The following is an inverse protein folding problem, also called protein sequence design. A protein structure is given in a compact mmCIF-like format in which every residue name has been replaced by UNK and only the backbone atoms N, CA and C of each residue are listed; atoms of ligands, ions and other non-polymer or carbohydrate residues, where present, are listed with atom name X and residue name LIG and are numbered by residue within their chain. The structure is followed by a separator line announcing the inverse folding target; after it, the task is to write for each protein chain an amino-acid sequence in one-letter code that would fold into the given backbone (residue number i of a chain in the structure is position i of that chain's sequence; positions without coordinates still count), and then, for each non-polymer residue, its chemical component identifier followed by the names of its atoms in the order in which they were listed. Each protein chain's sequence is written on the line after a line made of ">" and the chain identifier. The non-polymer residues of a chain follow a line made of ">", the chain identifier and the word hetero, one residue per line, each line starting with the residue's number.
data_IF_579864692717
#
_entry.id   IF_579864692717
#
_cell.length_a   1.000
_cell.length_b   1.000
_cell.length_c   1.000
_cell.angle_alpha   90.00
_cell.angle_beta   90.00
_cell.angle_gamma   90.00
#
_symmetry.space_group_name_H-M   'P 1'
#
loop_
_entity.id
_entity.type
_entity.pdbx_description
1 polymer ?
#
# COMPACT_ATOMS: atom_id res chain seq x y z
N UNK A 1 -41.09 14.38 65.36
CA UNK A 1 -39.77 13.63 65.73
C UNK A 1 -39.09 12.98 64.35
N UNK A 2 -38.64 13.65 63.18
CA UNK A 2 -37.30 13.52 62.99
C UNK A 2 -36.35 11.96 62.17
N UNK A 3 -36.07 12.36 60.65
CA UNK A 3 -35.30 11.20 59.96
C UNK A 3 -36.05 11.11 58.94
N UNK A 4 -35.90 11.18 57.49
CA UNK A 4 -34.67 11.47 56.71
C UNK A 4 -34.36 10.60 56.07
N UNK A 5 -34.44 10.96 54.30
CA UNK A 5 -33.57 10.37 53.28
C UNK A 5 -34.16 8.67 52.58
N UNK A 6 -34.59 8.92 51.83
CA UNK A 6 -34.74 8.37 50.76
C UNK A 6 -34.64 9.31 49.28
N UNK A 7 -34.58 9.40 48.69
CA UNK A 7 -33.98 10.35 47.11
C UNK A 7 -33.77 9.02 46.84
N UNK A 8 -34.91 8.72 45.99
CA UNK A 8 -34.59 7.61 44.40
C UNK A 8 -34.39 8.46 43.14
N UNK A 9 -33.30 8.95 42.74
CA UNK A 9 -32.90 9.10 41.28
C UNK A 9 -32.94 8.56 40.26
N UNK A 10 -34.50 8.40 39.50
CA UNK A 10 -34.35 7.95 38.35
C UNK A 10 -33.27 8.92 37.14
N UNK A 11 -32.12 8.46 37.42
CA UNK A 11 -31.41 8.39 36.11
C UNK A 11 -31.29 7.56 35.24
N UNK A 12 -32.42 8.49 33.94
CA UNK A 12 -32.32 8.12 32.81
C UNK A 12 -30.58 8.92 32.25
N UNK A 13 -30.16 7.53 32.28
CA UNK A 13 -28.90 7.95 30.83
C UNK A 13 -29.31 7.85 29.83
N UNK A 14 -29.82 9.25 29.52
CA UNK A 14 -29.85 9.38 28.06
C UNK A 14 -28.44 9.70 27.31
N UNK A 15 -27.65 8.38 26.97
CA UNK A 15 -26.71 8.55 25.82
C UNK A 15 -26.57 9.32 24.80
N UNK A 16 -26.84 10.25 25.04
CA UNK A 16 -26.77 11.23 23.59
C UNK A 16 -25.63 10.84 22.28
N UNK A 17 -25.51 9.78 21.72
CA UNK A 17 -24.93 9.30 20.73
C UNK A 17 -25.06 10.95 20.15
N UNK A 18 -23.86 11.89 20.04
CA UNK A 18 -23.48 12.34 19.47
C UNK A 18 -22.92 12.19 18.03
N UNK A 19 -23.79 11.54 17.27
CA UNK A 19 -23.95 11.16 15.56
C UNK A 19 -23.21 12.02 15.18
N UNK A 20 -22.00 12.81 14.98
CA UNK A 20 -21.45 13.91 14.42
C UNK A 20 -22.02 13.25 12.69
N UNK A 21 -23.09 13.92 12.23
CA UNK A 21 -23.61 14.14 11.06
C UNK A 21 -22.38 14.51 9.93
N UNK A 22 -21.52 14.14 10.06
CA UNK A 22 -20.47 14.87 9.04
C UNK A 22 -20.74 14.34 7.81
N UNK A 23 -21.80 15.11 6.54
CA UNK A 23 -22.62 14.80 5.59
C UNK A 23 -21.39 14.37 4.72
N UNK A 24 -20.36 14.55 4.67
CA UNK A 24 -19.13 14.54 3.36
C UNK A 24 -18.01 14.13 4.10
N UNK A 25 -16.77 13.35 3.57
CA UNK A 25 -15.33 13.40 3.75
C UNK A 25 -14.62 14.54 3.58
N UNK A 26 -13.33 14.31 4.12
CA UNK A 26 -12.46 15.67 3.62
C UNK A 26 -13.23 16.59 3.18
N UNK A 27 -14.20 17.96 3.36
CA UNK A 27 -14.31 18.78 2.48
C UNK A 27 -12.87 20.19 2.00
N UNK A 28 -12.13 19.67 0.74
CA UNK A 28 -11.51 21.06 0.47
C UNK A 28 -12.49 21.97 -0.19
N UNK A 29 -12.10 23.30 0.02
CA UNK A 29 -13.15 24.74 -0.27
C UNK A 29 -12.83 24.01 -1.74
N UNK A 30 -12.02 23.80 -2.32
CA UNK A 30 -11.70 23.78 -4.35
C UNK A 30 -12.13 22.41 -4.51
N UNK A 31 -12.20 22.31 -6.04
CA UNK A 31 -12.38 20.72 -6.00
C UNK A 31 -11.62 21.10 -7.79
N UNK A 32 -10.59 20.27 -8.09
CA UNK A 32 -10.48 20.46 -9.56
C UNK A 32 -11.00 19.09 -10.35
N UNK A 33 -11.52 19.78 -11.26
CA UNK A 33 -11.52 18.75 -12.58
C UNK A 33 -10.51 19.12 -13.73
N UNK A 34 -10.05 17.55 -13.89
CA UNK A 34 -9.31 17.57 -14.88
C UNK A 34 -9.92 16.27 -15.74
N UNK A 35 -9.81 16.28 -16.62
CA UNK A 35 -10.26 15.27 -17.97
C UNK A 35 -9.94 15.20 -19.26
N UNK A 36 -8.87 13.92 -19.55
CA UNK A 36 -8.26 13.81 -20.46
C UNK A 36 -9.30 13.56 -21.81
N UNK A 37 -8.68 13.82 -22.91
CA UNK A 37 -9.49 13.70 -24.44
C UNK A 37 -10.04 12.26 -24.55
N UNK A 38 -9.20 11.07 -24.07
CA UNK A 38 -9.31 9.83 -23.41
C UNK A 38 -9.97 9.18 -22.74
N UNK A 39 -11.14 8.52 -22.83
CA UNK A 39 -11.87 8.11 -21.76
C UNK A 39 -10.84 7.21 -20.57
N UNK A 40 -10.44 6.38 -21.11
CA UNK A 40 -8.81 5.10 -20.10
C UNK A 40 -7.62 6.12 -19.51
N UNK A 41 -7.42 6.98 -20.29
CA UNK A 41 -6.91 8.01 -19.66
C UNK A 41 -5.22 7.24 -20.19
N UNK A 42 -5.19 6.69 -21.40
CA UNK A 42 -4.25 5.83 -22.16
C UNK A 42 -4.19 6.28 -23.47
N UNK A 43 -2.64 6.70 -23.72
CA UNK A 43 -2.27 7.18 -25.30
C UNK A 43 -1.32 5.85 -25.57
N UNK A 44 -0.93 5.97 -27.26
CA UNK A 44 0.19 5.58 -27.56
C UNK A 44 1.12 6.30 -27.33
N UNK A 45 2.52 5.70 -27.25
CA UNK A 45 3.77 6.58 -27.47
C UNK A 45 3.82 7.09 -29.40
N UNK A 46 3.92 8.44 -29.18
CA UNK A 46 3.72 9.43 -30.04
C UNK A 46 2.61 10.05 -30.50
N UNK A 47 1.77 9.59 -30.18
CA UNK A 47 -0.14 10.61 -29.62
C UNK A 47 0.29 11.58 -28.89
N UNK A 48 -0.59 12.45 -29.45
CA UNK A 48 -0.96 13.86 -28.78
C UNK A 48 -2.14 13.60 -27.72
N UNK A 49 -1.72 14.23 -26.24
CA UNK A 49 -2.54 14.59 -25.24
C UNK A 49 -3.04 15.63 -24.90
N UNK A 50 -4.46 16.22 -24.14
CA UNK A 50 -5.10 16.69 -24.59
C UNK A 50 -5.77 16.53 -23.07
N UNK A 51 -5.90 17.76 -21.62
CA UNK A 51 -6.38 17.64 -20.54
C UNK A 51 -7.40 18.37 -20.95
N UNK A 52 -8.44 18.36 -20.46
CA UNK A 52 -9.40 20.11 -19.82
C UNK A 52 -9.50 19.79 -18.42
N UNK A 53 -9.11 21.20 -17.95
CA UNK A 53 -8.83 21.80 -16.83
C UNK A 53 -9.67 22.95 -16.21
N UNK A 54 -10.64 22.06 -14.85
CA UNK A 54 -11.52 22.80 -14.59
C UNK A 54 -11.39 23.25 -13.01
N UNK A 55 -11.64 24.28 -12.45
CA UNK A 55 -11.21 24.85 -11.05
C UNK A 55 -12.65 25.25 -10.35
N UNK A 56 -12.84 24.73 -9.62
CA UNK A 56 -14.21 24.97 -8.71
C UNK A 56 -13.77 25.69 -7.11
N UNK A 57 -14.36 26.42 -7.00
CA UNK A 57 -14.55 27.13 -4.94
C UNK A 57 -15.71 27.17 -4.28
N UNK A 58 -15.73 26.14 -3.69
CA UNK A 58 -17.38 25.88 -3.12
C UNK A 58 -18.23 24.94 -4.10
N UNK A 59 -18.21 24.51 -4.86
CA UNK A 59 -19.13 24.34 -6.39
C UNK A 59 -18.76 25.14 -7.36
N UNK A 60 -18.18 26.36 -7.16
CA UNK A 60 -18.72 27.48 -8.44
C UNK A 60 -17.44 27.56 -9.24
N UNK A 61 -17.77 27.03 -10.84
CA UNK A 61 -16.60 27.32 -11.80
C UNK A 61 -15.91 28.79 -11.38
N UNK A 62 -14.73 28.81 -11.40
CA UNK A 62 -13.85 30.34 -11.17
C UNK A 62 -13.54 30.31 -12.24
N UNK A 63 -14.23 31.78 -13.18
CA UNK A 63 -13.40 32.39 -14.45
C UNK A 63 -12.80 33.16 -14.49
N UNK A 64 -11.96 33.39 -15.55
CA UNK A 64 -10.41 34.15 -15.28
C UNK A 64 -9.47 34.09 -14.22
N UNK A 65 -9.63 33.06 -13.86
CA UNK A 65 -8.43 32.96 -12.82
C UNK A 65 -7.28 31.96 -14.06
N UNK A 66 -5.80 32.35 -13.98
CA UNK A 66 -5.05 32.32 -14.30
C UNK A 66 -4.35 30.74 -13.49
N UNK A 67 -4.01 29.77 -14.31
CA UNK A 67 -3.82 28.39 -13.66
C UNK A 67 -2.17 28.06 -14.10
N UNK A 68 -1.36 28.15 -13.28
CA UNK A 68 -0.04 27.65 -13.86
C UNK A 68 0.24 26.37 -14.20
N UNK A 69 1.16 25.53 -15.06
CA UNK A 69 1.23 24.13 -15.24
C UNK A 69 2.40 23.96 -15.55
N UNK A 70 3.42 22.84 -15.22
CA UNK A 70 4.16 22.30 -15.45
C UNK A 70 3.97 20.77 -16.02
N UNK A 71 4.86 20.48 -17.17
CA UNK A 71 4.33 19.26 -18.03
C UNK A 71 6.18 18.54 -17.48
N UNK A 72 5.83 17.26 -17.32
CA UNK A 72 7.27 16.64 -17.10
C UNK A 72 6.71 15.02 -17.28
N UNK A 73 7.60 13.97 -17.10
CA UNK A 73 7.78 12.96 -17.11
C UNK A 73 7.22 12.38 -15.34
N UNK A 74 6.29 11.15 -15.45
CA UNK A 74 5.74 10.81 -14.00
C UNK A 74 7.18 10.86 -12.94
N UNK A 75 7.30 11.71 -11.75
CA UNK A 75 8.11 12.00 -10.94
C UNK A 75 9.42 12.76 -11.31
N UNK A 76 9.47 13.10 -12.87
CA UNK A 76 10.65 14.30 -13.32
C UNK A 76 10.85 15.38 -13.02
N UNK A 77 11.60 16.37 -13.05
CA UNK A 77 11.83 17.44 -13.51
C UNK A 77 10.76 17.84 -14.72
N UNK A 78 10.48 19.16 -14.59
CA UNK A 78 9.36 20.00 -15.71
C UNK A 78 10.18 19.93 -17.35
N UNK A 79 9.63 19.89 -17.56
CA UNK A 79 10.68 20.30 -19.76
C UNK A 79 9.67 21.02 -20.10
N UNK A 80 8.48 21.70 -19.68
CA UNK A 80 7.33 22.57 -20.25
C UNK A 80 7.50 23.32 -18.90
N UNK A 81 6.55 24.46 -19.37
CA UNK A 81 5.53 25.87 -18.42
C UNK A 81 5.12 26.22 -19.08
N UNK A 82 4.02 26.78 -18.39
CA UNK A 82 2.85 27.69 -19.00
C UNK A 82 1.89 28.23 -18.15
N UNK A 83 1.09 28.91 -19.00
CA UNK A 83 -0.16 29.75 -18.03
C UNK A 83 -1.23 29.29 -19.06
N UNK A 84 -2.39 29.13 -18.44
CA UNK A 84 -3.97 29.05 -19.28
C UNK A 84 -4.98 30.04 -18.07
N UNK A 85 -5.86 31.05 -18.88
CA UNK A 85 -6.62 31.58 -18.48
C UNK A 85 -7.87 31.00 -18.53
N UNK A 86 -8.58 30.55 -17.52
CA UNK A 86 -10.03 29.68 -17.29
C UNK A 86 -10.72 30.79 -18.17
N UNK A 87 -11.60 29.99 -18.75
CA UNK A 87 -13.09 30.91 -19.84
C UNK A 87 -14.11 30.08 -19.79
N UNK A 88 -14.80 30.82 -19.42
CA UNK A 88 -16.11 29.80 -18.80
C UNK A 88 -15.88 28.97 -17.65
N UNK A 89 -14.85 29.13 -17.14
CA UNK A 89 -14.43 27.67 -15.78
C UNK A 89 -13.61 26.84 -16.23
N UNK A 90 -13.36 27.03 -17.64
CA UNK A 90 -12.40 25.49 -18.22
C UNK A 90 -11.85 26.38 -19.18
N UNK A 91 -10.01 25.75 -19.53
CA UNK A 91 -9.03 26.13 -20.28
C UNK A 91 -8.43 24.36 -20.67
N UNK A 92 -8.02 24.16 -21.95
CA UNK A 92 -7.78 23.26 -22.54
C UNK A 92 -5.65 23.73 -22.58
N UNK A 93 -5.47 22.36 -21.82
CA UNK A 93 -3.73 22.26 -22.25
C UNK A 93 -3.41 20.65 -22.64
N UNK A 94 -2.65 21.12 -23.52
CA UNK A 94 -1.89 20.58 -24.14
C UNK A 94 -0.76 19.53 -23.46
N UNK A 95 -0.80 18.23 -23.17
CA UNK A 95 0.16 17.17 -23.10
C UNK A 95 1.38 16.88 -23.72
N UNK A 96 1.12 17.14 -24.69
CA UNK A 96 1.67 16.77 -25.53
C UNK A 96 2.34 15.65 -26.17
N UNK A 97 3.18 14.82 -26.34
CA UNK A 97 3.03 13.04 -26.32
C UNK A 97 4.73 12.50 -25.19
N UNK A 98 4.72 11.07 -25.40
CA UNK A 98 5.95 10.71 -24.99
C UNK A 98 6.51 9.86 -26.57
N UNK A 99 7.74 9.66 -26.81
CA UNK A 99 8.62 8.47 -27.22
C UNK A 99 8.65 7.03 -26.92
N UNK A 100 8.79 7.40 -25.54
CA UNK A 100 8.96 6.05 -24.67
C UNK A 100 7.63 5.90 -23.71
N UNK A 101 7.59 4.42 -23.56
CA UNK A 101 6.50 3.96 -22.63
C UNK A 101 6.75 4.93 -21.03
N UNK A 102 5.29 5.14 -20.98
CA UNK A 102 5.65 5.90 -19.66
C UNK A 102 4.53 6.77 -19.18
N UNK A 103 4.37 7.51 -18.68
CA UNK A 103 3.62 8.54 -17.90
C UNK A 103 3.81 10.31 -17.95
N UNK A 104 3.09 10.79 -18.23
CA UNK A 104 2.72 12.25 -18.22
C UNK A 104 2.30 13.21 -17.23
N UNK A 105 2.92 13.76 -16.65
CA UNK A 105 2.49 14.37 -15.38
C UNK A 105 2.03 15.74 -15.89
N UNK A 106 1.29 16.24 -15.02
CA UNK A 106 0.58 17.65 -15.75
C UNK A 106 0.54 18.22 -14.08
N UNK A 107 1.31 19.44 -13.71
CA UNK A 107 1.10 19.98 -12.16
C UNK A 107 0.83 21.04 -12.45
N UNK A 108 -0.39 21.31 -11.88
CA UNK A 108 -1.39 22.70 -11.49
C UNK A 108 -1.12 23.20 -10.61
N UNK A 109 -1.28 24.84 -10.59
CA UNK A 109 -1.26 25.86 -9.65
C UNK A 109 -2.05 26.58 -9.90
N UNK A 110 -3.34 27.12 -9.22
CA UNK A 110 -3.87 28.93 -9.38
C UNK A 110 -3.95 29.29 -7.78
N UNK A 111 -3.95 30.54 -8.05
CA UNK A 111 -3.94 31.40 -6.61
C UNK A 111 -5.01 32.26 -6.61
N UNK A 112 -6.10 31.71 -5.88
CA UNK A 112 -7.67 32.74 -5.81
C UNK A 112 -8.13 32.72 -4.30
N UNK A 113 -7.76 34.24 -3.89
CA UNK A 113 -8.09 34.94 -2.21
C UNK A 113 -7.20 34.86 -1.67
N UNK A 114 -6.02 34.72 -2.00
CA UNK A 114 -4.93 35.07 -1.83
C UNK A 114 -4.00 33.32 -1.33
N UNK A 115 -4.99 32.77 -1.44
CA UNK A 115 -4.41 31.27 -1.26
C UNK A 115 -3.95 30.18 -2.14
N UNK A 116 -3.11 29.66 -2.32
CA UNK A 116 -2.90 28.93 -3.78
C UNK A 116 -3.02 27.13 -3.27
N UNK A 117 -3.42 27.02 -4.25
CA UNK A 117 -4.08 25.31 -4.65
C UNK A 117 -3.29 24.71 -5.79
N UNK A 118 -3.03 23.38 -5.56
CA UNK A 118 -2.35 22.71 -6.38
C UNK A 118 -2.73 21.47 -6.79
N UNK A 119 -2.79 21.03 -8.00
CA UNK A 119 -3.05 19.49 -8.34
C UNK A 119 -2.22 19.23 -9.12
N UNK A 120 -2.61 17.54 -9.72
CA UNK A 120 -1.97 17.34 -10.58
C UNK A 120 -2.61 16.36 -11.03
N UNK A 121 -2.16 15.98 -13.01
CA UNK A 121 -2.86 15.00 -13.43
C UNK A 121 -1.91 13.92 -13.86
N UNK A 122 -2.05 12.48 -13.75
CA UNK A 122 -0.61 11.82 -15.30
C UNK A 122 -1.90 11.21 -16.26
N UNK A 123 -1.75 11.09 -17.11
CA UNK A 123 -1.81 10.39 -18.22
C UNK A 123 -0.48 9.20 -18.92
N UNK A 124 -1.13 7.77 -19.17
CA UNK A 124 -0.39 6.80 -19.81
C UNK A 124 -0.12 7.15 -21.09
N UNK A 125 1.10 6.28 -21.30
CA UNK A 125 1.61 6.64 -22.97
C UNK A 125 2.51 4.73 -22.99
N UNK A 126 1.52 4.20 -23.43
CA UNK A 126 1.85 2.54 -23.88
C UNK A 126 2.64 1.77 -22.55
N UNK A 127 2.09 2.40 -21.50
CA UNK A 127 2.24 2.07 -20.01
C UNK A 127 2.27 0.51 -19.79
N UNK A 128 1.64 -0.75 -21.13
CA UNK A 128 1.87 -2.18 -20.84
C UNK A 128 3.01 -2.33 -21.44
N UNK A 129 3.96 -1.21 -22.05
CA UNK A 129 5.11 -1.86 -22.36
C UNK A 129 6.44 -1.28 -21.73
N UNK A 130 6.19 -0.97 -20.48
CA UNK A 130 7.14 -0.37 -19.36
C UNK A 130 7.81 -2.01 -18.98
N UNK A 131 9.21 -1.72 -18.85
CA UNK A 131 10.19 -2.79 -18.13
C UNK A 131 10.52 -2.49 -16.99
N UNK A 132 10.89 -3.58 -16.20
CA UNK A 132 11.92 -2.78 -15.00
C UNK A 132 13.48 -2.65 -15.17
N UNK A 133 13.74 -1.77 -14.66
CA UNK A 133 15.22 -1.62 -14.72
C UNK A 133 16.38 -2.87 -14.01
N UNK A 134 15.56 -2.82 -12.28
CA UNK A 134 15.93 -4.38 -12.07
C UNK A 134 15.95 -5.37 -12.79
N UNK A 135 17.23 -5.96 -13.06
CA UNK A 135 17.54 -7.16 -13.01
C UNK A 135 17.19 -8.71 -12.76
N UNK A 136 16.79 -9.81 -13.05
CA UNK A 136 16.84 -10.87 -12.27
C UNK A 136 18.37 -11.46 -11.55
N UNK A 137 18.86 -11.45 -10.49
CA UNK A 137 20.24 -12.52 -10.06
C UNK A 137 19.70 -13.71 -10.97
N UNK A 138 20.99 -14.39 -11.09
CA UNK A 138 21.14 -15.62 -11.59
C UNK A 138 20.70 -16.68 -10.49
N UNK A 139 21.23 -16.48 -9.44
CA UNK A 139 21.55 -16.77 -7.94
C UNK A 139 19.82 -16.63 -7.40
N UNK A 140 19.27 -15.65 -8.04
CA UNK A 140 17.93 -15.24 -6.82
C UNK A 140 17.01 -16.65 -6.34
N UNK A 141 16.76 -16.84 -6.93
CA UNK A 141 15.62 -18.28 -6.06
C UNK A 141 16.77 -19.18 -5.50
N UNK A 142 17.86 -19.35 -5.99
CA UNK A 142 18.49 -20.43 -5.11
C UNK A 142 19.00 -19.42 -3.67
N UNK A 143 19.20 -18.33 -3.69
CA UNK A 143 19.29 -17.24 -2.29
C UNK A 143 18.40 -18.10 -1.67
N UNK A 144 16.62 -17.44 -1.89
CA UNK A 144 15.44 -17.52 -1.38
C UNK A 144 15.25 -18.36 -1.10
N UNK A 145 15.44 -19.65 -1.36
CA UNK A 145 15.20 -20.99 -1.58
C UNK A 145 16.08 -21.72 0.05
N UNK A 146 17.34 -21.25 0.04
CA UNK A 146 18.21 -21.55 0.86
C UNK A 146 18.36 -21.08 1.88
N UNK A 147 17.68 -19.23 1.98
CA UNK A 147 17.35 -18.47 3.23
C UNK A 147 15.95 -18.96 3.73
N UNK A 148 15.11 -19.25 3.15
CA UNK A 148 14.05 -20.11 3.69
C UNK A 148 13.92 -21.26 4.25
N UNK A 149 14.61 -22.39 3.60
CA UNK A 149 15.04 -23.71 4.42
C UNK A 149 15.65 -23.24 5.94
N UNK A 150 16.56 -22.12 5.97
CA UNK A 150 17.54 -21.84 6.96
C UNK A 150 16.50 -21.22 8.24
N UNK A 151 15.53 -20.58 7.96
CA UNK A 151 14.45 -19.83 9.40
C UNK A 151 13.39 -21.19 9.07
N UNK A 152 13.12 -21.91 8.41
CA UNK A 152 12.30 -23.08 8.71
C UNK A 152 13.04 -23.82 9.69
N UNK A 153 13.99 -24.28 10.29
CA UNK A 153 15.19 -24.88 10.76
C UNK A 153 14.58 -24.20 12.51
N UNK A 154 14.02 -23.48 12.68
CA UNK A 154 13.91 -22.66 13.88
C UNK A 154 12.36 -23.11 14.12
N UNK A 155 11.52 -23.47 15.41
CA UNK A 155 10.74 -24.24 15.77
C UNK A 155 9.58 -22.83 15.70
N UNK A 156 8.40 -23.08 15.05
CA UNK A 156 7.62 -22.32 14.93
C UNK A 156 6.77 -21.72 16.65
N UNK A 157 7.81 -20.74 17.18
CA UNK A 157 7.18 -20.24 18.86
C UNK A 157 6.60 -19.15 18.41
N UNK A 158 5.46 -18.96 19.01
CA UNK A 158 4.35 -17.41 19.62
C UNK A 158 3.78 -18.04 20.80
N UNK A 159 3.54 -16.44 21.28
CA UNK A 159 2.65 -16.08 22.66
C UNK A 159 0.95 -16.02 21.59
N UNK A 160 -0.54 -16.48 22.13
CA UNK A 160 -1.74 -16.19 21.89
C UNK A 160 -2.58 -15.50 23.15
N UNK A 161 -2.97 -14.48 22.86
CA UNK A 161 -3.45 -13.40 23.89
C UNK A 161 -4.95 -13.13 23.23
N UNK A 162 -5.90 -13.18 24.20
CA UNK A 162 -7.19 -12.78 23.68
C UNK A 162 -7.52 -11.05 23.93
N UNK A 163 -7.77 -10.60 23.07
CA UNK A 163 -8.11 -9.03 22.91
C UNK A 163 -9.46 -8.81 22.67
N UNK A 164 -10.10 -8.77 23.94
CA UNK A 164 -11.65 -8.37 24.34
C UNK A 164 -12.05 -7.17 23.54
N UNK A 165 -11.62 -5.91 23.61
CA UNK A 165 -11.75 -4.63 22.76
C UNK A 165 -12.08 -4.78 21.21
N UNK A 166 -11.35 -5.85 20.45
CA UNK A 166 -11.25 -6.12 19.26
C UNK A 166 -12.19 -7.52 18.97
N UNK A 167 -12.96 -7.88 19.90
CA UNK A 167 -13.81 -8.96 19.38
C UNK A 167 -15.32 -8.57 19.53
N UNK A 168 -16.36 -9.63 18.70
CA UNK A 168 -17.95 -8.93 18.36
C UNK A 168 -18.69 -10.10 18.71
N UNK A 169 -19.53 -10.35 18.32
CA UNK A 169 -20.10 -11.70 18.66
C UNK A 169 -20.28 -12.69 17.65
N UNK A 170 -19.57 -11.73 16.17
CA UNK A 170 -19.15 -13.16 15.38
C UNK A 170 -17.56 -13.24 15.11
N UNK A 171 -17.24 -12.44 15.85
CA UNK A 171 -15.40 -12.91 15.44
C UNK A 171 -14.52 -12.92 17.08
N UNK A 172 -13.67 -13.79 16.90
CA UNK A 172 -12.74 -13.54 18.35
C UNK A 172 -10.96 -12.05 17.55
N UNK A 173 -10.76 -12.06 18.16
CA UNK A 173 -9.50 -11.18 18.17
C UNK A 173 -8.38 -11.95 18.97
N UNK A 174 -7.51 -11.90 18.86
CA UNK A 174 -6.13 -12.38 19.32
C UNK A 174 -4.37 -11.63 18.62
N UNK A 175 -4.06 -10.96 20.21
CA UNK A 175 -2.73 -10.26 19.66
C UNK A 175 -1.74 -11.73 19.96
N UNK A 176 -0.72 -11.79 18.84
CA UNK A 176 0.26 -12.88 18.53
C UNK A 176 1.57 -12.27 18.52
N UNK A 177 2.60 -12.52 19.40
CA UNK A 177 3.86 -12.69 19.02
C UNK A 177 4.40 -13.99 18.74
N UNK A 178 4.90 -13.61 17.13
CA UNK A 178 5.79 -14.95 16.49
C UNK A 178 6.98 -14.31 16.74
N UNK A 179 7.65 -15.37 17.10
CA UNK A 179 9.08 -15.64 17.18
C UNK A 179 9.90 -15.66 16.05
N UNK A 180 10.54 -15.22 15.50
CA UNK A 180 11.26 -15.72 13.93
C UNK A 180 13.10 -16.26 14.30
N UNK A 181 13.56 -16.31 15.40
CA UNK A 181 14.89 -16.75 15.83
C UNK A 181 15.16 -16.74 17.02
N UNK A 182 16.40 -17.60 16.99
CA UNK A 182 17.08 -17.74 18.37
C UNK A 182 17.52 -16.09 19.14
N UNK A 183 17.60 -15.32 18.22
CA UNK A 183 18.21 -13.94 18.90
C UNK A 183 17.00 -13.30 19.69
N UNK A 184 15.51 -13.89 19.77
CA UNK A 184 14.43 -13.24 19.87
C UNK A 184 13.53 -12.12 19.50
N UNK A 185 14.23 -12.06 17.79
CA UNK A 185 13.38 -11.37 16.84
C UNK A 185 12.13 -11.31 16.80
N UNK A 186 11.35 -11.39 16.81
CA UNK A 186 10.01 -11.35 16.46
C UNK A 186 8.98 -10.24 15.89
N UNK A 187 8.05 -10.64 15.33
CA UNK A 187 6.66 -9.53 14.83
C UNK A 187 5.74 -9.78 15.39
N UNK A 188 4.28 -8.69 15.75
CA UNK A 188 3.42 -8.71 16.45
C UNK A 188 2.22 -8.58 15.26
N UNK A 189 1.03 -9.60 15.67
CA UNK A 189 -0.02 -9.26 15.11
C UNK A 189 -1.52 -9.31 15.32
N UNK A 190 -2.41 -9.08 14.96
CA UNK A 190 -3.95 -9.09 15.09
C UNK A 190 -4.51 -10.39 14.28
N UNK A 191 -5.26 -11.65 14.97
CA UNK A 191 -5.12 -12.43 14.46
C UNK A 191 -6.64 -12.29 14.51
N UNK A 192 -7.55 -12.45 13.50
CA UNK A 192 -8.85 -12.58 13.66
C UNK A 192 -9.82 -13.69 13.30
N UNK A 193 -10.62 -14.18 14.27
CA UNK A 193 -11.08 -15.67 13.43
C UNK A 193 -12.73 -15.43 13.45
N UNK A 194 -13.33 -15.97 12.49
CA UNK A 194 -14.91 -16.24 12.66
C UNK A 194 -15.46 -16.79 14.07
N UNK A 195 -16.54 -16.78 14.82
CA UNK A 195 -16.13 -17.29 16.14
C UNK A 195 -17.51 -18.59 15.52
N UNK A 196 -18.28 -18.21 14.72
CA UNK A 196 -18.68 -19.71 14.17
C UNK A 196 -17.68 -21.14 13.80
N UNK A 197 -18.44 -21.85 14.06
CA UNK A 197 -17.62 -23.68 14.31
C UNK A 197 -17.41 -23.68 12.74
N UNK A 198 -15.83 -23.92 12.33
CA UNK A 198 -15.93 -23.91 11.08
C UNK A 198 -14.09 -24.00 10.07
N UNK A 199 -14.01 -24.07 9.32
CA UNK A 199 -12.74 -24.42 8.40
C UNK A 199 -12.89 -23.23 7.85
N UNK A 200 -11.26 -22.47 7.46
CA UNK A 200 -11.56 -21.26 7.11
C UNK A 200 -10.60 -20.91 5.83
N UNK A 201 -10.36 -20.19 4.93
CA UNK A 201 -9.59 -19.87 4.05
C UNK A 201 -8.51 -18.32 5.71
N UNK A 202 -7.11 -18.70 5.32
CA UNK A 202 -6.72 -17.68 5.83
C UNK A 202 -6.01 -16.34 5.22
N UNK A 203 -5.97 -15.16 5.81
CA UNK A 203 -5.44 -13.77 4.51
C UNK A 203 -4.63 -13.59 5.64
N UNK A 204 -3.33 -13.46 4.96
CA UNK A 204 -2.17 -12.32 5.71
C UNK A 204 -1.91 -11.16 5.49
N UNK A 205 -2.34 -10.44 6.08
CA UNK A 205 -2.33 -9.02 5.69
C UNK A 205 -0.73 -7.92 5.88
N UNK A 206 -0.12 -7.73 5.85
CA UNK A 206 1.48 -7.23 6.04
C UNK A 206 1.41 -5.48 5.99
N UNK A 207 1.93 -5.06 6.49
CA UNK A 207 1.66 -3.32 7.01
C UNK A 207 2.17 -2.22 5.93
N UNK A 208 1.51 -1.38 5.41
CA UNK A 208 2.16 -0.23 4.35
C UNK A 208 3.29 0.51 5.83
N UNK A 209 4.26 1.18 4.99
CA UNK A 209 5.45 1.85 5.56
C UNK A 209 5.34 2.25 6.54
N UNK A 210 6.72 2.66 7.16
CA UNK A 210 7.03 2.96 8.66
C UNK A 210 6.48 2.30 9.87
N UNK A 211 7.19 2.93 10.97
CA UNK A 211 7.25 2.21 12.25
C UNK A 211 6.12 2.75 12.79
N UNK A 212 4.94 1.90 12.75
CA UNK A 212 3.86 2.40 13.09
C UNK A 212 2.76 1.20 13.72
N UNK A 213 1.92 1.54 15.11
CA UNK A 213 1.16 0.51 15.70
C UNK A 213 0.47 -0.21 14.52
N UNK A 214 -0.56 -1.19 14.48
CA UNK A 214 -1.38 -1.46 13.58
C UNK A 214 -2.84 -0.33 13.75
N UNK A 215 -2.76 0.85 12.90
CA UNK A 215 -3.80 1.41 13.16
C UNK A 215 -5.54 0.95 12.26
N UNK A 216 -6.70 1.11 13.23
CA UNK A 216 -7.57 0.16 13.08
C UNK A 216 -7.27 -0.58 12.81
N UNK A 217 -7.41 -1.49 13.70
CA UNK A 217 -7.21 -3.25 13.75
C UNK A 217 -8.70 -3.87 13.29
N UNK A 218 -9.96 -2.96 13.50
CA UNK A 218 -11.04 -3.14 13.60
C UNK A 218 -11.68 -2.78 12.27
N UNK A 219 -11.21 -1.96 11.07
CA UNK A 219 -11.18 -1.83 9.34
C UNK A 219 -11.43 -3.01 8.63
N UNK A 220 -10.81 -3.78 8.63
CA UNK A 220 -11.48 -5.05 7.80
C UNK A 220 -11.72 -6.21 8.60
N UNK A 221 -12.82 -5.79 9.75
CA UNK A 221 -13.53 -6.79 10.58
C UNK A 221 -14.11 -7.66 9.35
N UNK A 222 -14.52 -7.21 8.77
CA UNK A 222 -15.65 -7.84 7.70
C UNK A 222 -15.16 -9.28 7.05
N UNK A 223 -13.16 -9.29 6.96
CA UNK A 223 -12.94 -10.91 6.52
C UNK A 223 -13.14 -11.82 7.73
N UNK A 224 -13.12 -11.24 9.00
CA UNK A 224 -13.52 -12.57 9.76
C UNK A 224 -15.03 -12.93 9.64
N UNK A 225 -15.53 -11.69 9.91
CA UNK A 225 -17.32 -11.50 9.91
C UNK A 225 -18.11 -12.61 8.91
N UNK A 226 -17.34 -12.67 8.11
CA UNK A 226 -17.45 -13.41 6.41
C UNK A 226 -17.07 -14.66 6.13
N UNK A 227 -16.00 -14.77 7.13
CA UNK A 227 -15.68 -16.57 7.20
C UNK A 227 -13.84 -16.73 6.87
N UNK A 228 -13.17 -15.87 6.92
CA UNK A 228 -11.85 -16.06 6.26
C UNK A 228 -11.33 -15.82 7.99
N UNK A 229 -10.17 -16.03 7.89
CA UNK A 229 -9.26 -16.20 9.40
C UNK A 229 -8.21 -15.10 8.75
N UNK A 230 -7.96 -13.68 9.57
CA UNK A 230 -7.26 -12.34 8.59
C UNK A 230 -6.14 -11.99 10.07
N UNK A 231 -4.74 -12.25 9.77
CA UNK A 231 -3.74 -11.92 10.43
C UNK A 231 -2.96 -10.92 9.84
N UNK A 232 -3.39 -9.45 10.78
CA UNK A 232 -2.66 -8.15 10.32
C UNK A 232 -1.39 -7.92 11.13
N UNK A 233 -0.75 -8.22 10.63
CA UNK A 233 1.02 -7.56 11.31
C UNK A 233 1.10 -6.63 11.12
N UNK A 234 2.21 -6.06 12.44
CA UNK A 234 3.81 -5.54 11.99
C UNK A 234 4.77 -6.45 11.64
N UNK A 235 5.66 -5.66 11.37
CA UNK A 235 7.50 -5.96 10.87
C UNK A 235 8.38 -5.65 12.03
N UNK A 236 8.10 -4.68 12.59
CA UNK A 236 9.68 -4.54 13.60
C UNK A 236 9.63 -5.02 14.53
N UNK A 237 8.79 -5.85 15.23
CA UNK A 237 8.80 -6.39 16.54
C UNK A 237 8.42 -6.00 17.93
N UNK A 238 7.68 -4.77 17.59
CA UNK A 238 6.90 -3.52 18.04
C UNK A 238 5.72 -4.19 18.76
N UNK A 239 5.51 -4.39 20.17
CA UNK A 239 4.08 -4.75 20.71
C UNK A 239 3.11 -3.44 20.24
N UNK A 240 1.71 -3.44 19.72
CA UNK A 240 1.08 -2.40 19.32
C UNK A 240 0.62 -2.19 20.05
N UNK A 241 0.44 -2.74 21.44
CA UNK A 241 -0.26 -2.38 22.69
C UNK A 241 1.14 -1.16 23.86
N UNK A 242 1.88 -1.01 22.63
CA UNK A 242 2.72 -0.25 24.14
C UNK A 242 1.89 1.66 23.55
N UNK A 243 2.10 2.44 24.68
CA UNK A 243 1.50 3.46 24.69
C UNK A 243 2.05 4.23 24.13
N UNK A 244 1.16 5.09 23.31
CA UNK A 244 1.88 6.13 22.57
C UNK A 244 3.22 7.00 22.41
N UNK A 245 3.32 7.41 23.51
CA UNK A 245 4.45 8.14 23.88
C UNK A 245 5.31 7.46 23.87
N UNK A 246 5.67 6.11 24.48
CA UNK A 246 6.69 5.00 24.01
C UNK A 246 7.39 4.85 22.85
N UNK A 247 5.97 4.50 22.15
CA UNK A 247 5.93 4.43 20.52
C UNK A 247 6.49 5.00 20.30
N UNK A 248 5.83 6.50 20.45
CA UNK A 248 6.40 7.79 19.49
C UNK A 248 7.99 7.82 19.30
N UNK A 249 8.66 7.52 20.63
CA UNK A 249 10.03 7.92 21.01
C UNK A 249 10.85 7.12 20.17
N UNK A 250 10.22 5.78 20.22
CA UNK A 250 10.77 4.69 19.25
C UNK A 250 10.71 4.99 17.60
N UNK A 251 9.59 5.15 17.10
CA UNK A 251 9.28 5.74 15.82
C UNK A 251 10.25 6.62 15.68
N UNK A 252 10.36 7.81 16.54
CA UNK A 252 11.07 9.13 15.45
C UNK A 252 12.99 8.37 15.93
N UNK A 253 13.31 7.56 16.82
CA UNK A 253 14.33 6.94 16.60
C UNK A 253 15.08 6.51 15.47
N UNK A 254 14.12 5.75 14.76
CA UNK A 254 14.34 4.34 13.96
C UNK A 254 13.74 5.30 12.59
N UNK A 255 12.80 6.06 12.13
CA UNK A 255 12.54 6.78 10.89
C UNK A 255 13.10 7.56 10.60
N UNK A 256 13.68 8.19 10.70
CA UNK A 256 14.82 9.52 10.22
C UNK A 256 15.27 8.92 8.88
N UNK A 257 15.42 10.21 8.15
CA UNK A 257 16.08 9.54 6.81
C UNK A 257 17.31 9.24 6.84
N UNK A 258 18.24 9.30 7.36
CA UNK A 258 19.70 9.09 7.99
C UNK A 258 19.40 7.28 8.35
N UNK A 259 18.28 6.88 9.58
CA UNK A 259 18.43 6.08 10.21
C UNK A 259 17.34 5.13 9.70
N UNK A 260 16.83 4.93 8.48
CA UNK A 260 14.97 4.44 8.07
C UNK A 260 15.73 2.83 7.79
N UNK A 261 14.70 2.18 8.51
CA UNK A 261 14.45 0.79 8.23
C UNK A 261 14.73 0.48 7.17
N UNK A 262 14.34 1.38 6.03
CA UNK A 262 14.62 0.70 4.29
C UNK A 262 15.61 0.85 3.59
N UNK A 263 17.17 1.30 4.45
CA UNK A 263 18.64 1.42 4.39
C UNK A 263 19.38 0.79 5.08
N UNK A 264 18.66 0.23 5.83
CA UNK A 264 19.48 -0.70 7.22
C UNK A 264 20.17 -1.81 6.55
N UNK A 265 21.25 -1.89 6.34
CA UNK A 265 22.08 -2.76 5.85
C UNK A 265 22.01 -3.15 4.50
N UNK A 266 21.89 -1.97 3.81
CA UNK A 266 21.32 -2.20 2.39
C UNK A 266 23.05 -2.77 1.41
N UNK A 267 23.95 -2.24 2.23
CA UNK A 267 25.40 -2.69 1.70
C UNK A 267 25.57 -4.58 1.20
N UNK A 268 24.77 -5.11 1.87
CA UNK A 268 24.64 -6.49 1.87
C UNK A 268 23.40 -7.51 1.90
N UNK A 269 23.59 -8.43 0.68
CA UNK A 269 21.98 -8.90 1.02
C UNK A 269 21.87 -10.17 2.31
N UNK A 270 22.69 -9.99 2.57
CA UNK A 270 23.10 -11.48 4.03
C UNK A 270 22.03 -10.53 5.35
N UNK A 271 22.33 -8.82 4.98
CA UNK A 271 22.09 -8.37 6.32
C UNK A 271 21.41 -7.30 6.32
N UNK A 272 20.51 -6.88 5.25
CA UNK A 272 19.84 -5.99 4.50
C UNK A 272 18.20 -6.28 5.32
N UNK A 273 18.19 -5.71 6.15
CA UNK A 273 16.97 -5.74 7.07
C UNK A 273 15.55 -5.67 6.56
N UNK A 274 15.42 -6.20 5.31
CA UNK A 274 13.88 -6.49 4.77
C UNK A 274 14.30 -8.10 4.40
N UNK A 275 15.77 -8.77 4.82
CA UNK A 275 15.31 -9.89 4.69
C UNK A 275 14.93 -11.00 5.99
N UNK A 276 14.62 -10.36 6.58
CA UNK A 276 13.83 -10.60 8.02
C UNK A 276 12.37 -10.29 7.43
N UNK A 277 12.24 -9.64 6.93
CA UNK A 277 10.68 -9.14 7.23
C UNK A 277 10.06 -10.09 6.45
N UNK A 278 10.51 -10.21 5.31
CA UNK A 278 10.44 -11.20 4.02
C UNK A 278 9.80 -12.57 5.01
N UNK A 279 11.17 -12.74 5.49
CA UNK A 279 11.16 -14.43 6.19
C UNK A 279 9.91 -14.11 7.22
N UNK A 280 9.78 -13.41 7.91
CA UNK A 280 8.52 -13.37 8.70
C UNK A 280 7.15 -13.52 8.60
N UNK A 281 6.84 -12.64 6.61
CA UNK A 281 5.71 -13.16 6.26
C UNK A 281 5.53 -14.58 5.69
N UNK A 282 6.66 -15.13 5.25
CA UNK A 282 6.49 -16.65 4.89
C UNK A 282 6.16 -17.30 6.82
N UNK A 283 7.16 -16.88 7.63
CA UNK A 283 6.53 -17.54 8.57
C UNK A 283 5.26 -17.39 9.25
N UNK A 284 5.07 -16.54 9.01
CA UNK A 284 2.90 -15.97 9.28
C UNK A 284 2.47 -16.82 8.51
N UNK A 285 2.86 -17.44 7.64
CA UNK A 285 2.04 -18.02 6.80
C UNK A 285 2.03 -19.90 7.28
N UNK A 286 3.49 -20.28 7.53
CA UNK A 286 3.92 -21.04 8.89
C UNK A 286 2.65 -21.40 9.83
N UNK A 287 2.46 -19.83 10.96
CA UNK A 287 1.65 -19.69 11.91
C UNK A 287 0.39 -20.19 10.95
N UNK A 288 -0.42 -19.27 10.03
CA UNK A 288 -1.94 -19.86 9.76
C UNK A 288 -2.36 -21.04 8.82
N UNK A 289 -1.37 -21.91 8.75
CA UNK A 289 -1.22 -23.42 7.86
C UNK A 289 -1.23 -23.78 8.89
N UNK A 290 -0.61 -23.82 10.56
CA UNK A 290 -0.74 -24.71 11.38
C UNK A 290 -2.33 -24.31 12.25
N UNK A 291 -2.81 -23.63 12.10
CA UNK A 291 -4.31 -23.69 13.17
C UNK A 291 -5.15 -24.46 12.64
N UNK A 292 -5.96 -24.96 13.84
CA UNK A 292 -6.82 -26.04 13.58
C UNK A 292 -8.15 -25.52 12.58
N UNK A 293 -8.19 -24.44 12.44
CA UNK A 293 -9.63 -23.99 12.24
C UNK A 293 -8.99 -23.38 10.15
N UNK A 294 -8.04 -23.75 10.13
CA UNK A 294 -7.56 -23.40 8.48
C UNK A 294 -8.02 -24.57 7.92
N UNK A 295 -8.63 -24.47 6.47
CA UNK A 295 -9.04 -25.07 5.77
C UNK A 295 -8.80 -25.97 4.83
N UNK A 296 -7.10 -26.03 5.09
CA UNK A 296 -6.26 -27.08 4.27
C UNK A 296 -6.15 -26.13 3.02
N UNK A 297 -6.36 -25.51 2.44
CA UNK A 297 -6.16 -25.13 1.39
C UNK A 297 -6.00 -23.89 0.85
N UNK A 298 -6.68 -22.85 1.43
CA UNK A 298 -6.77 -21.34 0.91
C UNK A 298 -5.75 -20.54 1.95
N UNK A 299 -4.61 -19.81 0.80
CA UNK A 299 -3.88 -19.01 1.28
C UNK A 299 -3.98 -18.01 0.54
N UNK A 300 -4.26 -16.68 1.02
CA UNK A 300 -4.28 -15.47 0.49
C UNK A 300 -3.53 -14.59 1.65
N UNK A 301 -2.49 -13.47 0.11
CA UNK A 301 -1.97 -12.66 0.76
C UNK A 301 -2.21 -11.20 0.15
N UNK A 302 -2.48 -10.32 1.09
CA UNK A 302 -3.37 -8.90 1.02
C UNK A 302 -2.56 -7.91 1.55
N UNK A 303 -2.10 -6.65 0.57
CA UNK A 303 -1.88 -5.66 1.27
C UNK A 303 -1.45 -4.23 0.11
N UNK A 304 -1.39 -2.98 0.83
CA UNK A 304 -1.31 -1.83 -0.20
C UNK A 304 -0.28 -1.21 -0.03
N UNK A 305 0.46 -0.46 -0.45
CA UNK A 305 2.01 0.42 -0.41
C UNK A 305 3.23 -0.80 0.18
N UNK A 306 3.94 -0.55 0.94
CA UNK A 306 4.48 -1.61 1.13
C UNK A 306 4.33 -3.17 1.78
N UNK A 307 2.46 -3.35 2.36
CA UNK A 307 1.89 -4.33 2.16
C UNK A 307 1.75 -4.95 0.98
N UNK A 308 1.63 -4.13 0.07
CA UNK A 308 0.94 -4.94 -1.45
C UNK A 308 2.26 -5.71 -1.93
N UNK A 309 3.78 -4.73 -1.66
CA UNK A 309 4.93 -5.20 -2.30
C UNK A 309 4.83 -6.52 -1.26
N UNK A 310 4.92 -6.89 -0.25
CA UNK A 310 4.77 -7.32 1.16
C UNK A 310 4.20 -8.69 0.59
N UNK A 311 3.23 -8.63 -0.31
CA UNK A 311 1.64 -9.29 -0.38
C UNK A 311 2.30 -10.33 -1.69
N UNK A 312 2.69 -9.70 -2.42
CA UNK A 312 3.28 -10.12 -3.75
C UNK A 312 4.96 -10.92 -3.91
N UNK A 313 5.71 -10.06 -2.97
CA UNK A 313 6.86 -10.55 -2.58
C UNK A 313 6.56 -12.08 -1.74
N UNK A 314 5.74 -12.24 -1.01
CA UNK A 314 5.17 -13.69 -0.28
C UNK A 314 4.47 -14.60 -1.27
N UNK A 315 3.67 -14.28 -1.97
CA UNK A 315 3.14 -14.75 -2.96
C UNK A 315 4.54 -15.66 -4.42
N UNK A 316 5.71 -14.76 -4.60
CA UNK A 316 6.59 -15.45 -5.08
C UNK A 316 7.26 -16.28 -4.12
N UNK A 317 7.28 -16.23 -3.46
CA UNK A 317 8.17 -17.18 -2.27
C UNK A 317 7.88 -18.00 -1.88
N UNK A 318 6.24 -18.22 -1.35
CA UNK A 318 5.50 -19.42 -0.77
C UNK A 318 4.64 -20.27 -1.55
N UNK A 319 5.01 -21.23 -1.84
CA UNK A 319 3.58 -21.99 -2.62
C UNK A 319 2.08 -22.51 -2.28
N UNK A 320 2.35 -22.10 -0.93
CA UNK A 320 1.04 -22.08 -0.31
C UNK A 320 0.10 -21.33 -0.74
N UNK A 321 0.52 -19.80 -0.70
CA UNK A 321 -0.59 -18.86 -1.58
C UNK A 321 -1.50 -19.54 -2.58
N UNK A 322 -2.34 -18.76 -2.82
CA UNK A 322 -3.43 -19.75 -3.80
C UNK A 322 -3.92 -18.77 -4.87
N UNK A 323 -3.75 -17.18 -4.09
CA UNK A 323 -4.18 -15.87 -4.41
C UNK A 323 -3.51 -14.62 -4.19
N UNK A 324 -3.27 -13.66 -4.33
CA UNK A 324 -2.67 -12.27 -3.93
C UNK A 324 -3.51 -10.88 -4.40
N UNK A 325 -3.75 -10.33 -3.40
CA UNK A 325 -4.38 -9.04 -3.42
C UNK A 325 -2.87 -8.15 -3.30
N UNK A 326 -2.97 -6.47 -3.88
CA UNK A 326 -1.80 -5.80 -4.04
C UNK A 326 -2.26 -4.55 -4.30
N UNK A 327 -2.46 -3.49 -3.97
CA UNK A 327 -2.83 -1.89 -3.83
C UNK A 327 -1.46 -1.42 -4.13
N UNK A 328 -1.28 -0.70 -5.62
CA UNK A 328 -0.12 0.29 -5.41
C UNK A 328 1.12 -0.33 -4.86
N UNK A 329 1.57 -1.30 -5.63
CA UNK A 329 2.90 -1.76 -4.52
C UNK A 329 4.16 -0.80 -4.89
N UNK A 330 4.52 -0.35 -2.95
CA UNK A 330 5.82 0.09 -3.41
C UNK A 330 7.09 -0.87 -3.10
N UNK A 331 8.18 -0.91 -2.77
CA UNK A 331 9.44 -1.37 -3.64
C UNK A 331 9.94 -2.05 -4.86
N UNK A 332 8.91 -1.36 -5.65
CA UNK A 332 8.85 -2.06 -7.22
C UNK A 332 9.71 -1.05 -8.26
N UNK A 333 10.94 -1.36 -8.84
CA UNK A 333 12.13 -1.17 -9.75
C UNK A 333 12.27 0.27 -8.71
N UNK A 334 13.07 -0.20 -7.53
CA UNK A 334 13.47 0.94 -7.22
C UNK A 334 14.86 1.59 -7.55
N UNK A 335 15.71 0.86 -8.37
CA UNK A 335 16.46 1.46 -9.11
C UNK A 335 16.16 1.84 -10.46
N UNK A 336 14.56 2.35 -10.59
CA UNK A 336 14.13 3.05 -11.95
C UNK A 336 14.75 4.34 -12.45
N UNK A 337 14.94 4.72 -11.32
CA UNK A 337 15.96 6.28 -11.80
C UNK A 337 17.33 6.06 -12.49
N UNK A 338 17.39 4.79 -12.35
CA UNK A 338 19.32 4.79 -13.41
C UNK A 338 18.81 4.86 -14.37
N UNK A 339 17.56 4.91 -15.02
CA UNK A 339 16.60 4.17 -16.22
C UNK A 339 16.02 5.93 -17.01
N UNK A 340 16.52 7.14 -16.22
CA UNK A 340 15.84 8.10 -16.41
C UNK A 340 14.38 8.55 -16.36
N UNK A 341 13.78 7.69 -15.40
CA UNK A 341 12.25 7.01 -15.37
C UNK A 341 12.31 7.44 -13.44
N UNK A 342 10.63 7.12 -12.94
CA UNK A 342 10.16 7.08 -12.13
C UNK A 342 11.01 5.47 -10.88
N UNK A 343 11.64 5.74 -10.40
CA UNK A 343 11.78 4.87 -9.45
C UNK A 343 10.69 4.52 -8.30
N UNK A 344 10.59 3.34 -7.80
CA UNK A 344 9.24 3.03 -6.29
C UNK A 344 9.70 3.52 -5.38
N UNK A 345 8.65 4.00 -4.36
CA UNK A 345 9.26 4.00 -2.91
C UNK A 345 10.04 2.97 -2.46
N UNK A 346 10.59 3.66 -1.33
CA UNK A 346 11.12 4.73 -1.01
C UNK A 346 11.89 5.89 -1.58
N UNK A 347 12.06 5.94 -2.87
CA UNK A 347 12.41 6.81 -3.96
C UNK A 347 14.02 6.96 -3.43
N UNK A 348 15.00 5.82 -3.02
CA UNK A 348 15.80 5.70 -2.35
C UNK A 348 16.71 6.92 -3.06
N UNK A 349 16.81 7.41 -4.11
CA UNK A 349 17.97 7.89 -5.42
C UNK A 349 17.70 9.05 -4.86
N UNK A 350 16.71 9.42 -4.65
CA UNK A 350 16.37 10.97 -4.53
C UNK A 350 16.23 11.71 -3.19
N UNK A 351 15.80 10.54 -2.26
CA UNK A 351 15.76 10.59 -0.85
C UNK A 351 16.67 10.30 0.35
N UNK A 352 18.07 9.78 -0.32
CA UNK A 352 19.04 9.19 0.43
C UNK A 352 19.86 9.08 -0.08
N UNK A 353 21.05 9.37 0.66
CA UNK A 353 22.72 9.55 0.25
C UNK A 353 23.22 8.60 -0.15
N UNK A 354 24.56 8.28 -0.95
CA UNK A 354 25.22 7.83 -1.34
C UNK A 354 24.45 6.01 -1.79
N UNK A 355 23.35 6.37 -2.53
CA UNK A 355 22.70 5.17 -3.26
C UNK A 355 23.28 4.63 -4.17
N UNK A 356 24.06 5.31 -5.14
CA UNK A 356 24.61 4.82 -6.42
C UNK A 356 25.56 3.82 -6.06
N UNK A 357 25.97 3.26 -5.23
CA UNK A 357 26.63 1.75 -5.25
C UNK A 357 26.84 0.78 -5.70
N UNK A 358 27.56 0.25 -6.28
CA UNK A 358 27.70 -1.58 -6.74
C UNK A 358 27.07 -2.35 -5.49
N UNK A 359 27.30 -2.51 -4.83
CA UNK A 359 26.83 -3.18 -3.35
C UNK A 359 25.39 -3.22 -3.03
N UNK A 360 24.94 -1.84 -3.13
CA UNK A 360 23.23 -1.74 -2.99
C UNK A 360 22.58 -1.93 -4.27
N UNK A 361 23.17 -1.24 -5.56
CA UNK A 361 22.09 -2.21 -6.50
C UNK A 361 22.15 -3.53 -6.65
N UNK A 362 22.88 -3.92 -6.35
CA UNK A 362 22.92 -5.86 -6.60
C UNK A 362 22.01 -6.44 -5.16
N UNK A 363 22.25 -5.68 -3.78
CA UNK A 363 21.42 -5.86 -3.22
C UNK A 363 20.28 -5.73 -3.29
N UNK A 364 19.89 -4.67 -3.91
CA UNK A 364 18.33 -4.27 -4.37
C UNK A 364 17.46 -4.51 -5.86
N UNK A 365 18.46 -5.51 -6.01
CA UNK A 365 17.72 -6.45 -7.11
C UNK A 365 16.93 -8.21 -6.28
N UNK A 366 17.91 -8.42 -5.32
CA UNK A 366 17.48 -9.49 -4.33
C UNK A 366 15.87 -9.22 -4.13
N UNK A 367 15.45 -7.73 -3.41
CA UNK A 367 14.60 -7.59 -2.74
C UNK A 367 13.29 -6.71 -3.42
N UNK A 368 13.81 -6.08 -4.60
CA UNK A 368 12.54 -5.82 -5.35
C UNK A 368 11.74 -6.33 -5.73
N UNK A 369 10.45 -5.86 -5.64
CA UNK A 369 9.49 -6.74 -6.13
C UNK A 369 8.81 -7.49 -7.40
N UNK A 370 9.79 -6.61 -8.24
CA UNK A 370 9.76 -7.01 -9.75
C UNK A 370 10.15 -8.36 -9.85
N UNK A 371 10.96 -8.72 -9.03
CA UNK A 371 11.55 -10.01 -9.38
C UNK A 371 11.05 -11.25 -8.87
N UNK A 372 10.18 -10.84 -7.72
CA UNK A 372 9.13 -12.19 -7.06
C UNK A 372 8.03 -12.21 -8.01
N UNK A 373 7.33 -10.91 -8.36
CA UNK A 373 6.09 -10.94 -8.89
C UNK A 373 6.77 -12.07 -10.53
N UNK A 374 7.67 -11.92 -11.27
CA UNK A 374 8.06 -12.88 -11.91
C UNK A 374 8.44 -14.17 -11.83
N UNK A 375 7.83 -14.91 -10.25
CA UNK A 375 7.83 -16.29 -9.89
C UNK A 375 6.16 -16.48 -9.54
N UNK A 376 5.65 -15.56 -9.81
CA UNK A 376 4.35 -15.59 -9.16
C UNK A 376 3.67 -16.54 -10.42
N UNK A 377 2.35 -17.40 -9.53
CA UNK A 377 1.87 -18.45 -10.67
C UNK A 377 0.70 -18.54 -10.23
N UNK A 378 0.05 -17.53 -9.41
CA UNK A 378 -1.55 -17.86 -8.79
C UNK A 378 -2.32 -16.33 -9.05
N UNK A 379 -3.77 -16.25 -9.06
CA UNK A 379 -4.04 -15.55 -9.61
C UNK A 379 -4.25 -14.08 -8.65
N UNK A 380 -4.00 -13.10 -9.36
CA UNK A 380 -3.21 -11.63 -8.66
C UNK A 380 -4.46 -9.91 -8.84
N UNK A 381 -4.76 -9.84 -8.13
CA UNK A 381 -5.80 -8.27 -8.09
C UNK A 381 -4.54 -7.81 -7.50
N UNK A 382 -4.67 -6.40 -8.64
CA UNK A 382 -3.89 -5.40 -8.27
C UNK A 382 -4.64 -3.77 -8.54
N UNK A 383 -4.59 -2.99 -7.67
CA UNK A 383 -5.26 -1.61 -7.35
C UNK A 383 -4.30 -0.88 -7.94
N UNK A 384 -4.48 0.39 -8.46
CA UNK A 384 -3.35 1.96 -8.30
C UNK A 384 -4.25 2.64 -8.94
N UNK A 385 -3.62 3.96 -8.48
CA UNK A 385 -4.48 5.08 -9.37
C UNK A 385 -2.75 6.06 -10.08
N UNK A 386 -3.34 6.61 -11.18
CA UNK A 386 -2.28 7.62 -12.12
C UNK A 386 -1.55 8.64 -11.04
N UNK A 387 -2.46 9.55 -10.15
CA UNK A 387 -2.00 10.52 -9.68
C UNK A 387 -0.99 10.01 -8.27
N UNK A 388 -0.68 8.90 -8.10
CA UNK A 388 0.16 8.43 -7.16
C UNK A 388 1.57 8.82 -7.01
N UNK A 389 2.22 9.62 -6.46
CA UNK A 389 3.31 10.13 -6.13
C UNK A 389 4.17 9.35 -5.12
N UNK A 390 3.66 8.87 -4.33
CA UNK A 390 4.43 7.59 -3.51
C UNK A 390 4.59 6.38 -3.97
N UNK A 391 3.66 5.68 -4.84
CA UNK A 391 4.00 4.43 -5.23
C UNK A 391 3.59 4.51 -7.24
N UNK A 392 4.15 5.68 -7.67
CA UNK A 392 3.80 6.00 -8.88
C UNK A 392 3.50 5.28 -10.33
N UNK A 393 2.58 5.83 -10.72
CA UNK A 393 1.90 4.56 -12.15
C UNK A 393 2.79 3.90 -12.69
N UNK A 394 3.98 4.73 -13.09
CA UNK A 394 5.05 3.82 -13.92
C UNK A 394 5.25 2.66 -13.17
N UNK A 395 5.68 2.66 -11.77
CA UNK A 395 6.09 1.33 -11.10
C UNK A 395 5.12 0.32 -10.60
N UNK A 396 3.94 0.43 -10.40
CA UNK A 396 2.51 0.06 -10.40
C UNK A 396 2.68 -1.00 -11.78
N UNK A 397 2.49 -0.55 -12.71
CA UNK A 397 2.95 -1.03 -14.36
C UNK A 397 3.89 -1.48 -14.68
N UNK A 398 4.73 -1.88 -13.94
CA UNK A 398 6.33 -2.15 -13.82
C UNK A 398 6.36 -3.68 -14.02
N UNK A 399 5.31 -3.63 -12.40
CA UNK A 399 5.12 -5.01 -11.66
C UNK A 399 4.19 -5.46 -12.12
N UNK A 400 2.67 -4.74 -12.83
CA UNK A 400 1.80 -5.55 -13.60
C UNK A 400 1.93 -6.49 -14.65
N UNK A 401 3.48 -5.53 -15.32
CA UNK A 401 3.12 -6.53 -16.94
C UNK A 401 4.44 -7.81 -16.53
N UNK A 402 5.30 -7.50 -15.62
CA UNK A 402 6.05 -8.54 -15.87
C UNK A 402 5.61 -9.83 -14.99
N UNK A 403 4.28 -9.64 -14.41
CA UNK A 403 3.48 -10.69 -13.91
C UNK A 403 3.08 -11.75 -14.90
N UNK A 404 3.62 -13.57 -15.36
CA UNK A 404 3.50 -13.88 -15.71
C UNK A 404 2.20 -15.23 -15.66
N UNK A 405 0.97 -14.97 -14.42
CA UNK A 405 0.23 -15.56 -13.85
C UNK A 405 -1.12 -14.74 -14.67
N UNK A 406 -2.63 -15.54 -14.19
CA UNK A 406 -3.39 -14.94 -13.89
C UNK A 406 -3.85 -13.31 -13.29
N UNK A 407 -4.20 -12.75 -14.25
CA UNK A 407 -3.84 -11.07 -13.57
C UNK A 407 -4.97 -10.04 -13.74
N UNK A 408 -5.85 -9.50 -12.64
CA UNK A 408 -6.84 -8.84 -12.87
C UNK A 408 -6.46 -7.44 -12.37
N UNK A 409 -6.60 -6.13 -12.52
CA UNK A 409 -6.66 -4.92 -12.20
C UNK A 409 -7.72 -3.92 -12.37
N UNK A 410 -7.98 -3.28 -11.29
CA UNK A 410 -8.48 -2.25 -11.17
C UNK A 410 -7.19 -0.77 -11.33
N UNK A 411 -8.17 -0.07 -12.30
CA UNK A 411 -7.21 1.43 -12.24
C UNK A 411 -7.95 2.29 -11.70
N UNK A 412 -7.66 3.18 -11.18
CA UNK A 412 -8.52 4.43 -10.53
C UNK A 412 -7.79 5.80 -10.96
N UNK A 413 -7.83 6.32 -12.11
CA UNK A 413 -7.43 7.20 -12.32
C UNK A 413 -6.79 8.47 -11.60
N UNK A 414 -8.16 8.69 -11.05
CA UNK A 414 -7.85 10.06 -10.70
C UNK A 414 -7.61 9.55 -8.78
N UNK A 415 -7.28 8.25 -8.15
CA UNK A 415 -6.50 8.51 -6.91
C UNK A 415 -5.02 8.44 -6.97
N UNK A 416 -4.77 9.06 -5.73
CA UNK A 416 -3.45 9.38 -5.47
C UNK A 416 -2.94 8.21 -4.61
N UNK A 417 -2.58 8.09 -3.60
CA UNK A 417 -1.66 6.57 -2.63
C UNK A 417 -2.83 6.26 -1.43
N UNK A 418 -4.32 6.17 -2.02
CA UNK A 418 -5.64 5.81 -1.31
C UNK A 418 -6.45 5.18 -1.94
N UNK A 419 -6.84 3.81 -1.41
CA UNK A 419 -8.01 3.32 -1.89
C UNK A 419 -9.65 3.63 -0.96
N UNK A 420 -10.63 3.38 -1.63
CA UNK A 420 -11.83 3.27 -0.66
C UNK A 420 -12.36 2.32 -0.11
N UNK A 421 -13.19 2.39 0.80
CA UNK A 421 -14.16 1.20 1.29
C UNK A 421 -14.46 0.00 0.78
N UNK A 422 -15.27 0.55 -0.51
CA UNK A 422 -15.40 -0.08 -1.79
C UNK A 422 -14.63 -1.24 -2.37
N UNK A 423 -13.46 -0.31 -2.65
CA UNK A 423 -12.63 -0.89 -3.42
C UNK A 423 -12.25 -1.85 -2.46
N UNK A 424 -11.77 -1.25 -1.26
CA UNK A 424 -11.17 -2.69 -0.10
C UNK A 424 -11.79 -3.86 -0.20
N UNK A 425 -12.77 -3.50 0.51
CA UNK A 425 -14.12 -4.58 0.26
C UNK A 425 -14.59 -5.61 -0.99
N UNK A 426 -14.55 -4.64 -1.74
CA UNK A 426 -14.13 -5.71 -3.23
C UNK A 426 -12.88 -6.51 -3.35
N UNK A 427 -12.06 -6.04 -2.91
CA UNK A 427 -10.99 -7.09 -2.41
C UNK A 427 -11.33 -8.86 -2.27
N UNK A 428 -12.15 -8.25 -0.98
CA UNK A 428 -12.72 -9.92 -0.24
C UNK A 428 -13.43 -10.52 -0.76
N UNK A 429 -14.68 -9.90 -1.99
CA UNK A 429 -14.87 -10.35 -2.97
C UNK A 429 -14.67 -10.94 -4.00
N UNK A 430 -13.61 -10.36 -4.72
CA UNK A 430 -12.78 -10.69 -5.60
C UNK A 430 -11.68 -12.69 -4.97
N UNK A 431 -11.46 -12.10 -3.78
CA UNK A 431 -10.54 -13.48 -2.83
C UNK A 431 -11.79 -14.23 -2.66
N UNK A 432 -13.05 -14.02 -2.27
CA UNK A 432 -14.37 -15.02 -2.21
C UNK A 432 -14.44 -16.07 -3.87
N UNK A 433 -14.33 -15.17 -4.90
CA UNK A 433 -14.24 -16.02 -6.58
C UNK A 433 -13.19 -16.76 -6.28
N UNK A 434 -12.71 -16.49 -5.93
CA UNK A 434 -10.95 -17.25 -6.01
C UNK A 434 -10.44 -17.98 -5.03
N UNK A 435 -11.21 -18.75 -4.21
CA UNK A 435 -10.93 -19.70 -3.16
C UNK A 435 -10.90 -21.25 -4.01
N UNK A 436 -10.18 -22.34 -3.62
CA UNK A 436 -10.01 -23.43 -4.18
C UNK A 436 -11.50 -24.19 -3.12
#
# INVERSE_FOLDING_TARGET
>A
MKNRFLSMLIGAVLFVLSVAAENYPYRSDVLWVTVPDHADWLYKTGEKAKIEVQFYKYGVPQDGVEVLYELGGDMMPSDTKGTVKLKNGKAVISMGTMKEPGFRDCRLTAKVGGKTYSHHIKVGFSPEKLQPYTQLPSDFNEFWNKTKAEAAQFPLTYTKEYVKKYSTDKMDCYLIRLQLNKQNQCIYGYLFYPKAEGKYPVVLCPPGAGIKTIKGPMRHKYYAEEGCIRFEIEIHGLNPELDEDTFGEISRAFSSRENGYLVNGLDSRENYYMKRVYLACVRSIDLLTSLPEWDGKNVIVQGGSQGGALALITAGLDKRVTACVANHPALSDMAGYKAGRAGGYPHLFKNTVDMDTPAKMKTLAYYDVVNFAKQITVPVYMTWGFNDNTCPPTTSYIVYNVLNCPKEALITPVNEHWTSEDTEYGHLLWIKKHLK
#
